data_IF_397403919487
#
_entry.id   IF_397403919487
#
_cell.length_a   1.000
_cell.length_b   1.000
_cell.length_c   1.000
_cell.angle_alpha   90.00
_cell.angle_beta   90.00
_cell.angle_gamma   90.00
#
_symmetry.space_group_name_H-M   'P 1'
#
loop_
_entity.id
_entity.type
_entity.pdbx_description
1 polymer ?
#
# COMPACT_ATOMS: atom_id res chain seq x y z
N UNK A 1 -27.71 -1.45 -1.72
CA UNK A 1 -26.29 -1.42 -1.41
C UNK A 1 -25.78 -1.18 0.30
N UNK A 2 -24.88 -1.80 0.97
CA UNK A 2 -25.03 -1.24 2.49
C UNK A 2 -25.08 0.06 2.67
N UNK A 3 -25.45 1.24 3.58
CA UNK A 3 -24.95 2.26 3.65
C UNK A 3 -23.81 3.05 4.13
N UNK A 4 -23.30 3.47 3.65
CA UNK A 4 -21.88 3.96 3.53
C UNK A 4 -21.78 4.95 5.01
N UNK A 5 -20.70 4.01 5.67
CA UNK A 5 -20.44 5.27 7.17
C UNK A 5 -19.75 6.34 6.43
N UNK A 6 -20.02 7.40 6.93
CA UNK A 6 -19.17 8.81 6.45
C UNK A 6 -18.01 8.68 6.76
N UNK A 7 -17.58 9.32 5.65
CA UNK A 7 -15.44 9.81 5.63
C UNK A 7 -15.33 10.32 7.32
N UNK A 8 -14.26 9.86 7.61
CA UNK A 8 -13.41 10.42 8.78
C UNK A 8 -12.85 11.35 8.43
N UNK A 9 -12.32 12.34 9.09
CA UNK A 9 -11.80 13.89 8.68
C UNK A 9 -10.44 12.92 7.91
N UNK A 10 -9.89 13.82 7.36
CA UNK A 10 -8.78 13.78 6.67
C UNK A 10 -7.56 14.10 7.33
N UNK A 11 -7.23 15.12 8.57
CA UNK A 11 -6.41 15.31 9.15
C UNK A 11 -6.17 14.97 10.43
N UNK A 12 -7.31 14.13 11.00
CA UNK A 12 -6.99 13.28 11.88
C UNK A 12 -6.20 12.12 12.09
N UNK A 13 -5.71 12.03 13.07
CA UNK A 13 -4.86 10.99 13.34
C UNK A 13 -5.21 9.25 13.21
N UNK A 14 -5.14 8.66 12.52
CA UNK A 14 -5.54 7.34 12.57
C UNK A 14 -4.86 6.02 13.30
N UNK A 15 -5.12 5.37 14.07
CA UNK A 15 -4.83 4.57 14.56
C UNK A 15 -5.63 2.99 14.27
N UNK A 16 -5.15 2.30 13.92
CA UNK A 16 -5.45 0.78 13.30
C UNK A 16 -5.03 -0.07 14.95
N UNK A 17 -5.64 -0.55 15.60
CA UNK A 17 -5.98 -1.73 16.60
C UNK A 17 -5.90 -3.00 16.01
N UNK A 18 -4.91 -4.18 16.18
CA UNK A 18 -4.95 -5.68 15.80
C UNK A 18 -4.98 -6.56 17.02
N UNK A 19 -5.95 -6.80 17.80
CA UNK A 19 -6.23 -7.57 18.69
C UNK A 19 -5.21 -9.06 18.35
N UNK A 20 -4.53 -9.66 18.74
CA UNK A 20 -3.80 -10.79 18.50
C UNK A 20 -4.72 -12.04 19.82
N UNK A 21 -4.54 -13.45 19.70
CA UNK A 21 -4.45 -14.44 20.75
C UNK A 21 -6.48 -15.20 20.74
N UNK A 22 -6.49 -14.60 19.69
CA UNK A 22 -8.27 -15.26 19.16
C UNK A 22 -9.32 -14.29 19.73
N UNK A 23 -9.40 -12.92 20.13
CA UNK A 23 -9.89 -11.74 20.47
C UNK A 23 -10.66 -11.97 19.16
N UNK A 24 -12.18 -12.07 19.51
CA UNK A 24 -13.43 -12.17 18.25
C UNK A 24 -14.25 -10.53 18.63
N UNK A 25 -14.18 -9.83 17.72
CA UNK A 25 -14.27 -8.52 17.56
C UNK A 25 -15.92 -8.52 17.19
N UNK A 26 -16.60 -9.26 16.31
CA UNK A 26 -17.76 -9.61 16.14
C UNK A 26 -18.59 -10.13 17.22
N UNK A 27 -18.24 -10.92 18.12
CA UNK A 27 -19.31 -11.33 19.27
C UNK A 27 -19.26 -9.99 20.36
N UNK A 28 -18.79 -8.86 20.11
CA UNK A 28 -18.54 -7.83 20.80
C UNK A 28 -19.29 -6.55 20.61
N UNK A 29 -20.58 -6.09 21.88
CA UNK A 29 -20.88 -4.93 21.06
C UNK A 29 -19.25 -3.53 20.83
N UNK A 30 -20.00 -2.58 19.73
CA UNK A 30 -19.13 -1.41 19.66
C UNK A 30 -19.01 -0.29 21.33
N UNK A 31 -20.20 -0.48 21.58
CA UNK A 31 -20.04 0.52 23.26
C UNK A 31 -19.02 -0.35 24.24
N UNK A 32 -18.81 -1.87 24.40
CA UNK A 32 -18.28 -2.51 25.21
C UNK A 32 -16.50 -2.04 24.54
N UNK A 33 -16.76 -2.42 23.00
CA UNK A 33 -14.92 -2.31 22.93
C UNK A 33 -14.62 -0.95 23.12
N UNK A 34 -15.48 0.32 23.46
CA UNK A 34 -14.95 1.81 23.26
C UNK A 34 -14.57 1.65 24.74
N UNK A 35 -15.50 1.35 25.59
CA UNK A 35 -15.45 1.18 27.28
C UNK A 35 -14.10 0.45 27.26
N UNK A 36 -14.04 -0.56 26.81
CA UNK A 36 -12.52 -1.19 27.10
C UNK A 36 -11.01 -0.72 26.60
N UNK A 37 -11.43 0.19 25.24
CA UNK A 37 -10.11 0.62 24.79
C UNK A 37 -10.23 2.41 25.96
N UNK A 38 -11.28 2.78 25.87
CA UNK A 38 -10.74 4.22 26.70
C UNK A 38 -10.39 4.22 28.14
N UNK A 39 -10.77 2.76 28.62
CA UNK A 39 -10.33 2.53 30.48
C UNK A 39 -8.71 1.90 30.12
N UNK A 40 -8.65 1.08 29.25
CA UNK A 40 -7.21 1.10 28.77
C UNK A 40 -6.38 2.18 28.83
N UNK A 41 -6.64 3.29 27.49
CA UNK A 41 -6.19 4.22 27.59
C UNK A 41 -6.00 5.55 28.62
N UNK A 42 -6.97 5.14 29.77
CA UNK A 42 -7.14 5.92 30.35
C UNK A 42 -7.55 7.42 30.72
N UNK A 43 -8.47 7.33 29.33
CA UNK A 43 -9.22 8.09 28.73
C UNK A 43 -10.60 8.15 29.22
N UNK A 44 -11.25 9.37 29.34
CA UNK A 44 -12.90 9.72 29.97
C UNK A 44 -13.64 9.92 28.22
N UNK A 45 -14.93 9.69 27.89
CA UNK A 45 -15.96 10.28 26.84
C UNK A 45 -15.75 11.73 26.98
N UNK A 46 -15.69 12.56 27.45
CA UNK A 46 -15.86 13.74 27.45
C UNK A 46 -14.42 13.78 26.61
N UNK A 47 -13.34 13.96 27.14
CA UNK A 47 -12.29 14.11 25.99
C UNK A 47 -12.23 13.47 24.89
N UNK A 48 -12.91 12.21 25.49
CA UNK A 48 -12.74 11.27 23.67
C UNK A 48 -14.29 11.73 22.84
N UNK A 49 -14.51 12.59 23.15
CA UNK A 49 -15.98 12.94 22.32
C UNK A 49 -15.45 13.47 20.89
N UNK A 50 -14.58 13.77 20.30
CA UNK A 50 -14.23 14.29 19.41
C UNK A 50 -13.75 13.00 18.50
N UNK A 51 -13.60 11.87 19.45
CA UNK A 51 -12.92 10.23 18.61
C UNK A 51 -14.14 9.71 18.21
N UNK A 52 -13.60 9.12 16.97
CA UNK A 52 -14.07 8.15 16.02
C UNK A 52 -14.23 6.76 16.31
N UNK A 53 -14.48 5.96 16.67
CA UNK A 53 -14.12 4.65 16.53
C UNK A 53 -14.96 3.57 15.48
N UNK A 54 -14.32 3.02 14.75
CA UNK A 54 -14.82 1.97 13.68
C UNK A 54 -14.58 0.29 13.99
N UNK A 55 -15.16 -0.38 14.24
CA UNK A 55 -15.00 -2.19 14.35
C UNK A 55 -15.02 -2.70 12.34
N UNK A 56 -14.08 -3.24 11.99
CA UNK A 56 -14.23 -3.76 10.91
C UNK A 56 -14.10 -5.43 11.72
N UNK A 57 -15.35 -6.04 11.63
CA UNK A 57 -15.26 -7.60 11.89
C UNK A 57 -14.56 -8.52 11.14
N UNK A 58 -14.32 -7.54 9.81
CA UNK A 58 -14.20 -8.91 8.72
C UNK A 58 -12.79 -8.96 8.83
N UNK A 59 -12.17 -7.66 9.03
CA UNK A 59 -10.52 -7.85 9.09
C UNK A 59 -9.72 -7.75 10.55
N UNK A 60 -11.00 -8.20 11.95
CA UNK A 60 -10.69 -7.92 13.15
C UNK A 60 -9.42 -7.25 13.57
N UNK A 61 -10.38 -5.55 12.95
CA UNK A 61 -9.21 -4.67 13.59
C UNK A 61 -10.08 -3.60 14.12
N UNK A 62 -9.63 -2.48 14.39
CA UNK A 62 -10.30 -1.48 15.52
C UNK A 62 -9.98 -0.43 14.62
N UNK A 63 -10.38 1.24 14.04
CA UNK A 63 -9.54 2.20 13.73
C UNK A 63 -10.21 3.03 14.43
N UNK A 64 -9.56 3.84 15.48
CA UNK A 64 -9.44 5.15 15.89
C UNK A 64 -9.17 6.31 15.20
N UNK A 65 -10.07 7.55 14.92
CA UNK A 65 -9.84 8.60 14.34
C UNK A 65 -9.73 9.88 15.29
N UNK A 66 -8.62 10.57 15.58
CA UNK A 66 -8.87 11.45 16.61
C UNK A 66 -7.75 12.37 16.17
N UNK A 67 -8.32 13.87 16.24
CA UNK A 67 -7.58 14.73 16.37
C UNK A 67 -6.70 15.42 16.88
N UNK A 68 -6.41 14.47 18.40
CA UNK A 68 -5.38 15.12 19.05
C UNK A 68 -4.15 14.26 19.16
N UNK A 69 -2.90 14.82 18.99
CA UNK A 69 -1.79 13.96 18.88
C UNK A 69 -1.77 13.05 19.96
N UNK A 70 -1.85 13.95 21.44
CA UNK A 70 -1.29 13.30 22.40
C UNK A 70 -2.51 12.02 22.46
N UNK A 71 -4.04 12.18 22.43
CA UNK A 71 -4.46 10.84 22.57
C UNK A 71 -4.24 9.81 21.69
N UNK A 72 -3.93 9.91 20.31
CA UNK A 72 -3.23 9.25 19.36
C UNK A 72 -2.03 8.58 19.73
N UNK A 73 -0.75 9.42 20.65
CA UNK A 73 0.02 8.61 21.17
C UNK A 73 -0.28 7.67 21.82
N UNK A 74 -1.32 8.23 23.07
CA UNK A 74 -2.04 7.01 23.69
C UNK A 74 -2.49 5.62 23.23
N UNK A 75 -3.48 5.86 22.42
CA UNK A 75 -4.14 4.86 21.98
C UNK A 75 -2.42 4.32 21.05
N UNK A 76 -1.85 4.69 20.81
CA UNK A 76 -0.73 3.95 19.60
C UNK A 76 0.10 2.76 20.74
N UNK A 77 0.30 3.47 22.19
CA UNK A 77 1.07 2.61 23.25
C UNK A 77 0.15 1.61 23.93
N UNK A 78 -0.59 1.26 23.90
CA UNK A 78 -1.67 0.43 24.39
C UNK A 78 -0.72 -0.95 23.80
N UNK A 79 -0.99 -2.24 24.60
CA UNK A 79 0.12 -3.30 23.93
C UNK A 79 -0.34 -4.59 24.53
N UNK A 80 -1.94 -4.62 25.27
CA UNK A 80 -2.84 -4.91 25.83
C UNK A 80 -4.18 -4.50 25.83
N UNK A 81 -4.91 -5.65 25.69
CA UNK A 81 -6.37 -5.05 26.61
C UNK A 81 -6.81 -6.67 27.23
N UNK A 82 -7.41 -6.34 28.35
CA UNK A 82 -8.15 -7.10 29.25
C UNK A 82 -9.55 -7.41 29.26
N UNK A 83 -10.10 -8.12 29.48
CA UNK A 83 -11.16 -8.22 29.07
C UNK A 83 -11.48 -9.84 30.01
N UNK A 84 -12.24 -9.13 31.50
CA UNK A 84 -12.51 -10.53 32.24
C UNK A 84 -11.23 -10.50 32.38
N UNK A 85 -10.42 -11.93 32.85
CA UNK A 85 -9.61 -12.15 33.14
C UNK A 85 -8.31 -12.54 32.24
N UNK A 86 -8.70 -12.24 30.85
CA UNK A 86 -7.49 -12.62 29.32
C UNK A 86 -7.33 -11.54 29.20
N UNK A 87 -6.04 -11.00 29.12
CA UNK A 87 -5.09 -10.19 27.99
C UNK A 87 -4.90 -10.77 26.62
N UNK A 88 -5.63 -9.68 25.92
CA UNK A 88 -5.26 -9.76 24.52
C UNK A 88 -4.09 -9.21 23.99
N UNK A 89 -2.68 -9.45 23.58
CA UNK A 89 -1.70 -8.79 22.98
C UNK A 89 -2.41 -7.74 21.66
N UNK A 90 -1.73 -6.29 21.75
CA UNK A 90 -2.66 -5.52 20.73
C UNK A 90 -1.41 -5.30 19.73
N UNK A 91 -1.49 -5.34 18.16
CA UNK A 91 -0.64 -4.46 17.08
C UNK A 91 -1.33 -3.87 16.83
N UNK A 92 -0.37 -2.74 16.77
CA UNK A 92 -1.10 -1.43 16.54
C UNK A 92 -0.24 -0.51 15.97
N UNK A 93 -0.74 -0.03 14.85
CA UNK A 93 -0.10 1.05 14.03
C UNK A 93 -0.71 2.88 13.90
N UNK A 94 -0.13 3.62 13.17
CA UNK A 94 -0.53 4.63 12.77
C UNK A 94 -1.24 4.44 10.81
N UNK A 95 -2.34 4.41 10.59
CA UNK A 95 -2.39 4.72 8.91
C UNK A 95 -2.21 6.10 8.30
N UNK A 96 -1.67 5.58 7.38
CA UNK A 96 -1.21 6.87 6.61
C UNK A 96 -1.70 7.78 6.44
N UNK A 97 -2.01 9.20 6.32
CA UNK A 97 -2.17 10.46 6.14
C UNK A 97 -3.20 10.20 4.92
N UNK A 98 -4.70 10.82 5.00
CA UNK A 98 -4.83 11.51 3.59
C UNK A 98 -4.17 11.75 2.58
N UNK A 99 -4.62 11.78 1.63
CA UNK A 99 -3.59 11.94 0.13
C UNK A 99 -2.42 12.04 0.44
N UNK A 100 -1.92 11.04 0.68
CA UNK A 100 -0.67 9.89 0.58
C UNK A 100 -1.27 8.66 -0.24
N UNK A 101 -0.12 8.42 -0.78
CA UNK A 101 0.32 7.39 -2.09
C UNK A 101 1.61 6.50 -1.63
N UNK A 102 1.10 5.17 -1.97
CA UNK A 102 2.44 4.10 -1.94
C UNK A 102 2.90 3.57 -2.61
N UNK A 103 3.83 3.26 -2.92
CA UNK A 103 4.87 2.73 -3.71
C UNK A 103 6.10 1.49 -3.54
N UNK A 104 6.46 0.60 -4.51
CA UNK A 104 7.56 -0.19 -4.40
C UNK A 104 8.43 0.17 -5.15
N UNK A 105 10.03 0.31 -4.82
CA UNK A 105 11.32 0.31 -5.56
C UNK A 105 11.55 -1.21 -5.26
N UNK A 106 12.50 -2.00 -6.13
CA UNK A 106 13.01 -3.00 -6.30
C UNK A 106 14.23 -3.15 -6.43
N UNK A 107 15.47 -3.99 -6.01
CA UNK A 107 16.56 -4.05 -6.38
C UNK A 107 17.18 -3.33 -5.57
N UNK A 108 16.66 -2.99 -4.09
CA UNK A 108 17.61 -2.65 -3.20
C UNK A 108 18.38 -3.24 -2.37
N UNK A 109 19.84 -3.04 -2.30
CA UNK A 109 20.55 -4.22 -1.57
C UNK A 109 20.26 -4.70 -0.02
N UNK A 110 20.53 -6.02 -0.10
CA UNK A 110 20.08 -6.65 1.30
C UNK A 110 20.59 -6.17 2.64
N UNK A 111 21.97 -5.93 2.33
CA UNK A 111 22.59 -4.77 3.50
C UNK A 111 22.65 -4.02 4.03
N UNK A 112 21.58 -3.11 3.14
CA UNK A 112 20.97 -2.01 3.77
C UNK A 112 19.98 -1.75 4.58
N UNK A 113 20.65 -1.48 5.81
CA UNK A 113 19.92 -1.04 7.21
C UNK A 113 18.49 -0.19 7.01
N UNK A 114 17.49 -0.18 7.85
CA UNK A 114 16.23 0.70 7.96
C UNK A 114 16.34 2.29 7.78
N UNK A 115 17.72 2.81 8.38
CA UNK A 115 18.69 3.96 8.46
C UNK A 115 19.28 4.46 7.21
N UNK A 116 19.88 2.88 6.68
CA UNK A 116 20.00 3.31 5.51
C UNK A 116 19.51 3.87 4.19
N UNK A 117 18.32 2.96 4.67
CA UNK A 117 17.21 3.31 3.26
C UNK A 117 16.69 4.72 3.60
N UNK A 118 16.78 4.98 4.42
CA UNK A 118 16.09 6.53 5.16
C UNK A 118 16.97 7.54 4.58
N UNK A 119 17.93 7.21 4.66
CA UNK A 119 19.23 8.28 4.33
C UNK A 119 19.50 8.26 3.37
N UNK A 120 19.58 7.47 2.58
CA UNK A 120 20.09 7.73 0.79
C UNK A 120 19.17 7.97 0.00
N UNK A 121 17.90 7.50 0.53
CA UNK A 121 16.49 7.72 -0.60
C UNK A 121 16.05 9.25 -0.12
N UNK A 122 16.13 9.99 -1.27
CA UNK A 122 15.82 11.14 -1.38
C UNK A 122 14.35 11.14 -3.17
N UNK A 123 13.90 11.99 -3.07
CA UNK A 123 12.91 12.02 -3.67
C UNK A 123 14.09 12.83 -5.02
N UNK A 124 13.81 12.80 -6.02
CA UNK A 124 14.48 13.48 -7.24
C UNK A 124 14.49 14.83 -7.48
N UNK A 125 13.39 15.25 -6.84
CA UNK A 125 13.36 16.75 -6.85
C UNK A 125 12.49 17.55 -5.72
N UNK A 126 13.00 16.88 -4.61
CA UNK A 126 12.44 17.09 -3.17
C UNK A 126 10.97 17.12 -3.35
N UNK A 127 10.15 16.95 -4.20
CA UNK A 127 8.30 16.64 -4.53
C UNK A 127 8.19 15.42 -5.25
N UNK A 128 7.07 14.42 -4.89
CA UNK A 128 6.59 15.19 -3.00
C UNK A 128 7.63 14.21 -1.73
N UNK A 129 7.23 14.80 -0.79
CA UNK A 129 7.57 14.74 0.19
C UNK A 129 7.87 13.12 0.69
N UNK A 130 8.94 12.62 1.07
CA UNK A 130 8.61 11.02 1.16
C UNK A 130 8.54 11.30 3.06
N UNK A 131 7.54 10.48 3.62
CA UNK A 131 6.75 10.57 4.40
C UNK A 131 7.34 9.20 5.70
N UNK A 132 7.80 7.91 4.39
CA UNK A 132 8.04 6.83 5.58
C UNK A 132 8.63 6.23 4.07
N UNK A 133 10.26 5.08 4.71
CA UNK A 133 10.56 4.20 3.52
C UNK A 133 10.89 2.84 4.23
N UNK A 134 10.62 1.85 4.31
CA UNK A 134 10.92 0.83 4.93
C UNK A 134 10.62 -0.78 3.60
N UNK A 135 11.94 -1.46 4.30
CA UNK A 135 12.02 -2.64 3.73
C UNK A 135 10.74 -3.69 3.83
N UNK A 136 10.40 -4.44 2.64
CA UNK A 136 9.40 -5.09 3.09
C UNK A 136 9.66 -6.63 3.47
N UNK A 137 9.83 -6.94 4.68
CA UNK A 137 10.00 -8.23 4.82
C UNK A 137 11.76 -8.58 4.82
N UNK A 138 12.52 -9.67 4.35
CA UNK A 138 13.48 -9.92 3.97
C UNK A 138 13.56 -9.84 2.15
N UNK A 139 12.90 -9.16 2.01
CA UNK A 139 13.33 -8.74 0.72
C UNK A 139 13.93 -8.05 -0.06
N UNK A 140 14.18 -7.35 -1.42
CA UNK A 140 15.11 -6.31 -2.22
C UNK A 140 14.04 -5.49 -2.22
N UNK A 141 12.83 -5.10 -1.73
CA UNK A 141 11.49 -4.45 -1.68
C UNK A 141 11.85 -3.49 -0.96
N UNK A 142 11.42 -2.16 -1.06
CA UNK A 142 11.08 -1.08 -0.29
C UNK A 142 9.92 -0.75 -0.63
N UNK A 143 8.97 -0.40 0.53
CA UNK A 143 7.97 0.40 0.68
C UNK A 143 7.99 1.71 1.05
N UNK A 144 7.63 2.60 -0.05
CA UNK A 144 7.99 4.32 0.22
C UNK A 144 6.21 4.73 0.14
N UNK A 145 5.98 5.36 1.03
CA UNK A 145 4.60 6.57 1.63
C UNK A 145 5.33 8.00 1.24
N UNK A 146 4.76 8.67 0.35
CA UNK A 146 4.55 9.88 -0.20
C UNK A 146 3.49 10.84 0.10
N UNK A 147 3.64 12.08 0.64
CA UNK A 147 2.95 13.07 0.71
C UNK A 147 2.30 13.30 -0.37
N UNK A 148 1.12 12.89 -1.58
CA UNK A 148 0.94 12.65 -2.19
C UNK A 148 -0.13 11.65 -2.75
N UNK A 149 -1.44 12.50 -3.31
CA UNK A 149 -2.27 11.27 -3.81
C UNK A 149 -1.56 10.61 -5.15
N UNK A 150 -0.57 11.05 -5.90
CA UNK A 150 -0.30 10.02 -6.72
C UNK A 150 1.62 9.73 -6.65
N UNK A 151 1.80 8.22 -7.16
CA UNK A 151 2.94 7.92 -7.04
C UNK A 151 3.88 8.32 -8.24
N UNK A 152 5.23 9.11 -7.71
CA UNK A 152 6.09 9.28 -8.96
C UNK A 152 6.61 8.37 -10.03
N UNK A 153 7.29 8.88 -10.82
CA UNK A 153 7.42 7.67 -11.82
C UNK A 153 9.25 6.92 -10.94
N UNK A 154 10.02 7.62 -10.48
CA UNK A 154 11.46 7.98 -10.55
C UNK A 154 11.06 8.26 -8.95
N UNK A 155 12.37 7.63 -7.98
CA UNK A 155 12.99 7.95 -6.89
C UNK A 155 14.84 8.18 -6.95
N UNK A 156 15.46 8.64 -6.24
CA UNK A 156 16.65 8.80 -6.24
C UNK A 156 17.64 7.91 -5.10
N UNK A 157 18.00 7.15 -5.26
CA UNK A 157 18.72 6.17 -3.88
C UNK A 157 19.89 5.62 -4.62
N UNK A 158 20.98 6.00 -3.50
CA UNK A 158 22.49 6.16 -3.58
C UNK A 158 22.75 6.80 -4.86
N UNK A 159 22.14 7.68 -5.62
CA UNK A 159 22.28 8.30 -6.36
C UNK A 159 21.52 7.85 -7.81
N UNK A 160 21.26 6.83 -7.63
CA UNK A 160 20.77 5.75 -8.92
C UNK A 160 19.14 5.74 -8.85
N UNK A 161 18.56 5.86 -10.38
CA UNK A 161 16.84 6.08 -10.55
C UNK A 161 16.43 5.21 -10.27
N UNK A 162 15.65 4.53 -9.38
CA UNK A 162 14.88 3.89 -9.16
C UNK A 162 13.01 3.67 -9.66
N UNK A 163 12.69 3.16 -10.21
CA UNK A 163 11.44 2.77 -10.61
C UNK A 163 10.22 2.79 -9.40
N UNK A 164 9.55 3.60 -9.12
CA UNK A 164 8.52 3.29 -8.50
C UNK A 164 7.12 2.83 -8.75
N UNK A 165 6.75 1.86 -8.17
CA UNK A 165 5.60 0.85 -9.17
C UNK A 165 4.70 0.97 -7.75
N UNK A 166 3.46 1.57 -8.21
CA UNK A 166 2.25 1.39 -7.48
C UNK A 166 1.64 0.10 -6.33
N UNK A 167 2.16 0.82 -4.88
CA UNK A 167 1.59 -0.39 -4.15
C UNK A 167 0.36 -1.20 -4.27
N UNK A 168 0.46 -2.56 -4.09
CA UNK A 168 -1.07 -2.87 -4.51
C UNK A 168 -1.50 -4.09 -3.36
N UNK A 169 -2.50 -4.03 -2.58
CA UNK A 169 -3.32 -4.50 -1.36
C UNK A 169 -3.11 -5.78 -1.74
N UNK A 170 -2.79 -6.71 -1.35
CA UNK A 170 -2.86 -7.89 -1.27
C UNK A 170 -4.67 -8.64 -0.76
N UNK A 171 -5.06 -9.19 -1.28
CA UNK A 171 -6.53 -9.64 -0.64
C UNK A 171 -6.50 -10.66 0.48
N UNK A 172 -6.32 -10.50 1.40
CA UNK A 172 -6.04 -11.04 2.90
C UNK A 172 -6.98 -12.32 3.23
N UNK A 173 -6.33 -13.48 3.27
CA UNK A 173 -6.76 -14.53 4.18
C UNK A 173 -6.10 -15.53 4.79
N UNK A 174 -6.65 -15.43 5.71
CA UNK A 174 -5.84 -16.18 7.05
C UNK A 174 -5.84 -17.59 6.32
N UNK A 175 -4.48 -18.03 7.05
CA UNK A 175 -4.20 -19.49 6.46
C UNK A 175 -4.27 -20.35 7.49
N UNK A 176 -4.54 -19.91 9.16
CA UNK A 176 -5.18 -20.36 10.09
C UNK A 176 -6.82 -21.33 9.38
N UNK A 177 -8.18 -20.22 9.81
CA UNK A 177 -9.54 -20.45 9.67
C UNK A 177 -9.62 -20.32 8.27
N UNK A 178 -9.22 -20.26 6.87
CA UNK A 178 -9.27 -20.29 5.91
C UNK A 178 -10.19 -19.35 5.29
N UNK A 179 -10.75 -18.28 6.22
CA UNK A 179 -11.49 -17.12 5.72
C UNK A 179 -10.52 -16.04 5.18
N UNK A 180 -11.92 -15.12 4.27
CA UNK A 180 -10.97 -13.64 3.82
C UNK A 180 -11.14 -12.81 4.43
N UNK A 181 -10.12 -11.87 4.96
CA UNK A 181 -10.57 -10.29 5.03
C UNK A 181 -9.71 -10.44 6.31
N UNK A 182 -8.78 -10.82 6.73
CA UNK A 182 -8.10 -10.86 7.91
C UNK A 182 -6.63 -12.09 7.67
N UNK A 183 -5.65 -11.72 8.77
CA UNK A 183 -4.51 -12.57 8.56
C UNK A 183 -4.15 -13.38 9.96
N UNK A 184 -3.59 -14.00 10.02
CA UNK A 184 -3.32 -14.81 10.75
C UNK A 184 -3.19 -14.86 12.24
N UNK A 185 -2.25 -13.69 12.48
CA UNK A 185 -1.96 -13.01 13.25
C UNK A 185 -3.48 -12.39 14.29
N UNK A 186 -3.98 -11.92 13.33
CA UNK A 186 -4.98 -11.50 13.89
C UNK A 186 -6.52 -12.24 13.79
N UNK A 187 -6.25 -13.28 13.48
CA UNK A 187 -7.32 -14.71 13.49
C UNK A 187 -8.09 -14.74 14.83
N UNK A 188 -9.64 -14.91 14.65
CA UNK A 188 -10.69 -14.81 15.56
C UNK A 188 -10.57 -16.16 16.24
N UNK A 189 -9.79 -17.19 15.48
CA UNK A 189 -10.19 -18.61 16.01
C UNK A 189 -8.71 -19.32 15.27
N UNK A 190 -8.08 -18.85 16.05
CA UNK A 190 -6.39 -19.36 16.41
C UNK A 190 -6.25 -20.95 16.27
N UNK A 191 -6.83 -21.79 17.03
CA UNK A 191 -7.06 -23.31 17.39
C UNK A 191 -7.72 -23.69 16.30
N UNK A 192 -8.42 -22.65 15.36
CA UNK A 192 -9.15 -24.15 14.09
C UNK A 192 -8.29 -25.16 13.25
N UNK A 193 -8.08 -26.31 13.25
CA UNK A 193 -7.48 -27.04 12.63
C UNK A 193 -7.90 -27.39 11.12
N UNK A 194 -7.44 -26.40 10.60
CA UNK A 194 -7.83 -26.29 9.05
C UNK A 194 -7.22 -27.05 7.76
N UNK A 195 -7.49 -27.75 6.87
CA UNK A 195 -6.07 -28.40 6.12
C UNK A 195 -5.54 -27.08 5.30
N UNK A 196 -4.44 -26.74 5.57
CA UNK A 196 -3.21 -25.39 4.85
C UNK A 196 -3.68 -25.75 3.05
N UNK A 197 -4.04 -26.52 2.86
CA UNK A 197 -4.20 -27.16 1.08
C UNK A 197 -5.63 -26.93 0.47
N UNK A 198 -6.72 -27.43 1.18
CA UNK A 198 -7.76 -27.33 0.68
C UNK A 198 -8.77 -26.56 1.40
N UNK A 199 -8.72 -26.27 2.67
CA UNK A 199 -9.48 -25.58 3.70
C UNK A 199 -10.58 -26.44 4.55
N UNK A 200 -10.50 -27.62 4.78
CA UNK A 200 -11.38 -28.79 4.74
C UNK A 200 -10.91 -28.49 6.88
N UNK A 201 -12.17 -28.64 7.08
CA UNK A 201 -12.11 -28.79 8.69
C UNK A 201 -11.92 -29.76 9.51
N UNK A 202 -10.76 -29.92 10.45
CA UNK A 202 -10.60 -31.19 11.11
C UNK A 202 -10.14 -32.40 9.55
N UNK A 203 -9.12 -32.40 9.37
CA UNK A 203 -8.68 -33.32 8.46
C UNK A 203 -8.29 -34.55 8.73
N UNK A 204 -8.37 -35.61 8.28
CA UNK A 204 -7.94 -37.00 8.59
C UNK A 204 -5.83 -36.43 8.47
N UNK A 205 -5.25 -37.17 9.16
CA UNK A 205 -3.85 -36.98 8.87
C UNK A 205 -3.32 -37.25 7.74
N UNK A 206 -3.82 -37.90 6.99
CA UNK A 206 -3.20 -38.35 5.39
C UNK A 206 -4.23 -37.99 4.44
N UNK A 207 -5.40 -37.42 4.35
CA UNK A 207 -6.09 -37.12 3.83
C UNK A 207 -5.81 -36.52 2.31
N UNK A 208 -6.76 -37.39 1.60
CA UNK A 208 -5.78 -36.94 -0.09
C UNK A 208 -7.31 -35.51 -0.43
N UNK A 209 -6.48 -34.50 -0.97
CA UNK A 209 -7.19 -33.46 -1.21
C UNK A 209 -6.37 -32.96 -2.35
N UNK A 210 -7.29 -31.92 -3.09
CA UNK A 210 -6.90 -31.27 -3.66
C UNK A 210 -6.94 -29.96 -3.72
N UNK A 211 -5.60 -28.72 -4.14
CA UNK A 211 -5.03 -27.75 -3.64
C UNK A 211 -5.95 -26.84 -4.58
N UNK A 212 -6.68 -26.01 -2.94
CA UNK A 212 -7.66 -24.56 -3.39
C UNK A 212 -7.31 -22.91 -2.78
N UNK A 213 -7.27 -22.39 -3.68
CA UNK A 213 -6.94 -21.21 -3.19
C UNK A 213 -8.23 -20.43 -2.37
N UNK A 214 -8.12 -20.10 -1.22
CA UNK A 214 -8.55 -19.39 -0.25
C UNK A 214 -9.60 -18.04 -1.14
N UNK A 215 -9.05 -17.44 -1.66
CA UNK A 215 -9.32 -15.77 -2.36
C UNK A 215 -10.24 -16.04 -3.61
N UNK A 216 -10.04 -17.14 -4.38
CA UNK A 216 -10.27 -17.31 -5.82
C UNK A 216 -10.78 -18.52 -6.26
N UNK A 217 -10.52 -19.38 -5.25
CA UNK A 217 -11.39 -21.19 -5.33
C UNK A 217 -10.65 -21.83 -6.18
N UNK A 218 -9.40 -21.22 -7.02
CA UNK A 218 -9.24 -21.97 -8.12
C UNK A 218 -7.72 -22.97 -7.37
N UNK A 219 -7.40 -23.75 -8.63
CA UNK A 219 -6.47 -25.01 -8.81
C UNK A 219 -5.27 -24.65 -8.21
N UNK A 220 -4.94 -23.64 -7.38
CA UNK A 220 -2.98 -23.23 -7.01
C UNK A 220 -3.21 -22.63 -5.39
N UNK A 221 -2.56 -22.83 -4.92
CA UNK A 221 -1.90 -22.56 -3.36
C UNK A 221 -2.52 -20.98 -2.95
N UNK A 222 -2.83 -20.49 -1.83
CA UNK A 222 -3.40 -19.28 -1.67
C UNK A 222 -2.06 -18.73 -1.50
N UNK A 223 -1.96 -17.13 -2.16
CA UNK A 223 -1.33 -16.68 -2.72
C UNK A 223 -0.34 -16.59 -3.97
N UNK A 224 -0.35 -17.88 -4.45
CA UNK A 224 0.29 -17.42 -5.64
C UNK A 224 0.32 -16.64 -6.39
N UNK A 225 1.22 -16.27 -7.47
CA UNK A 225 1.04 -15.48 -8.83
C UNK A 225 0.16 -15.64 -9.93
N UNK A 226 -0.55 -16.88 -10.06
CA UNK A 226 -1.24 -17.16 -10.83
C UNK A 226 -2.87 -16.81 -10.54
N UNK A 227 -3.03 -16.18 -9.22
CA UNK A 227 -4.14 -16.19 -8.82
C UNK A 227 -4.84 -14.43 -9.52
N UNK A 228 -5.89 -14.42 -10.24
CA UNK A 228 -5.92 -12.80 -10.56
C UNK A 228 -6.82 -12.11 -9.41
N UNK A 229 -7.11 -12.50 -8.44
CA UNK A 229 -7.91 -12.03 -7.20
C UNK A 229 -6.76 -12.38 -6.47
N UNK A 230 -5.57 -12.24 -5.89
CA UNK A 230 -4.45 -12.12 -4.83
C UNK A 230 -4.45 -10.40 -4.64
N UNK A 231 -5.01 -9.97 -5.33
CA UNK A 231 -4.53 -8.24 -5.16
C UNK A 231 -6.25 -7.83 -5.33
N UNK A 232 -6.02 -6.53 -4.13
CA UNK A 232 -7.40 -5.62 -4.38
C UNK A 232 -6.88 -4.60 -5.90
N UNK A 233 -8.67 -4.36 -5.72
CA UNK A 233 -8.43 -3.26 -7.10
C UNK A 233 -8.08 -1.85 -6.75
N UNK A 234 -6.84 -1.38 -6.90
CA UNK A 234 -6.70 -0.21 -6.06
C UNK A 234 -7.61 1.14 -6.55
N UNK A 235 -8.12 1.85 -5.48
CA UNK A 235 -9.29 2.79 -6.07
C UNK A 235 -8.55 3.83 -6.92
N UNK A 236 -7.78 3.98 -7.58
CA UNK A 236 -7.23 5.18 -8.36
C UNK A 236 -7.60 4.44 -9.54
N UNK A 237 -7.69 3.36 -9.77
CA UNK A 237 -8.14 2.26 -11.09
C UNK A 237 -9.18 2.18 -11.27
N UNK A 238 -10.54 2.00 -9.94
CA UNK A 238 -11.73 1.88 -10.07
C UNK A 238 -12.02 3.46 -10.31
N UNK A 239 -11.44 4.65 -9.98
CA UNK A 239 -11.93 5.67 -10.49
C UNK A 239 -12.09 6.02 -11.53
N UNK A 240 -10.28 5.98 -12.58
CA UNK A 240 -10.01 5.92 -13.81
C UNK A 240 -11.10 4.79 -14.57
N UNK A 241 -11.82 3.98 -14.14
CA UNK A 241 -12.66 3.32 -15.24
C UNK A 241 -14.07 3.91 -14.96
N UNK A 242 -14.36 4.66 -13.73
CA UNK A 242 -15.31 4.97 -13.60
C UNK A 242 -16.05 6.02 -14.30
N UNK A 243 -14.60 7.25 -14.43
CA UNK A 243 -14.57 7.94 -15.26
C UNK A 243 -14.92 7.89 -17.07
N UNK A 244 -14.22 6.63 -17.19
CA UNK A 244 -14.13 6.13 -18.54
C UNK A 244 -15.74 6.29 -19.17
N UNK A 245 -16.31 5.53 -18.33
CA UNK A 245 -17.47 4.83 -18.40
C UNK A 245 -18.32 6.26 -18.69
N UNK A 246 -17.83 7.15 -17.78
CA UNK A 246 -19.39 8.29 -17.80
C UNK A 246 -18.86 8.76 -19.52
N UNK A 247 -17.86 9.00 -19.39
CA UNK A 247 -17.16 10.00 -20.56
C UNK A 247 -17.66 8.67 -21.69
N UNK A 248 -17.38 7.53 -22.06
CA UNK A 248 -18.21 7.06 -23.31
C UNK A 248 -19.74 7.17 -23.39
N UNK A 249 -20.11 7.11 -21.85
CA UNK A 249 -21.95 7.14 -21.87
C UNK A 249 -22.21 8.51 -22.41
N UNK A 250 -21.30 9.85 -22.09
CA UNK A 250 -21.61 11.16 -22.94
C UNK A 250 -21.11 11.18 -24.31
N UNK A 251 -20.82 10.16 -24.95
CA UNK A 251 -20.24 10.20 -26.27
C UNK A 251 -21.62 9.25 -26.93
N UNK A 252 -21.92 8.59 -26.40
CA UNK A 252 -23.27 7.64 -27.03
C UNK A 252 -24.23 8.68 -27.31
N UNK A 253 -24.61 9.80 -26.66
CA UNK A 253 -25.24 11.05 -26.76
C UNK A 253 -25.03 12.36 -27.81
N UNK A 254 -24.17 11.58 -29.14
CA UNK A 254 -24.23 12.85 -29.53
C UNK A 254 -24.65 12.03 -31.11
N UNK A 255 -26.04 12.99 -32.17
CA UNK A 255 -26.53 11.85 -32.82
C UNK A 255 -24.97 12.13 -34.21
N UNK A 256 -25.67 10.81 -34.84
CA UNK A 256 -24.68 10.39 -36.00
C UNK A 256 -24.61 11.76 -36.77
N UNK A 257 -23.75 11.86 -37.23
CA UNK A 257 -23.44 13.14 -38.28
C UNK A 257 -23.79 12.74 -39.30
N UNK A 258 -25.07 13.50 -39.71
CA UNK A 258 -25.42 13.24 -40.98
C UNK A 258 -24.52 13.22 -42.21
N UNK A 259 -24.30 12.10 -43.09
CA UNK A 259 -23.45 12.02 -44.12
C UNK A 259 -23.05 12.93 -45.11
N UNK A 260 -21.63 12.59 -44.51
CA UNK A 260 -20.63 13.71 -45.70
C UNK A 260 -20.20 12.83 -46.98
N UNK A 261 -20.93 12.86 -48.03
CA UNK A 261 -21.41 12.41 -49.19
C UNK A 261 -19.73 11.74 -49.47
N UNK A 262 -19.63 10.13 -49.91
CA UNK A 262 -18.64 9.27 -50.44
C UNK A 262 -18.69 10.06 -51.61
N UNK A 263 -16.98 10.52 -51.77
CA UNK A 263 -15.51 10.65 -52.78
C UNK A 263 -15.38 9.18 -52.68
N UNK A 264 -15.81 8.64 -53.78
CA UNK A 264 -15.50 7.61 -54.52
C UNK A 264 -14.29 8.11 -55.34
N UNK A 265 -13.26 7.25 -54.23
CA UNK A 265 -11.66 7.17 -54.40
C UNK A 265 -11.97 5.72 -55.74
N UNK A 266 -11.43 6.08 -57.04
CA UNK A 266 -11.18 5.72 -58.46
C UNK A 266 -10.12 4.90 -58.15
N UNK A 267 -9.96 3.35 -57.85
CA UNK A 267 -9.04 2.47 -57.66
C UNK A 267 -8.10 2.72 -59.32
N UNK A 268 -7.11 3.09 -59.29
CA UNK A 268 -6.16 2.94 -60.47
C UNK A 268 -5.45 1.57 -60.34
N UNK A 269 -4.67 0.72 -61.04
CA UNK A 269 -4.72 -0.44 -60.95
C UNK A 269 -2.98 -0.60 -61.09
N UNK A 270 -2.39 -0.92 -59.72
CA UNK A 270 -1.05 -1.24 -59.75
C UNK A 270 -0.48 -2.45 -60.31
N UNK A 271 0.11 -2.97 -61.43
CA UNK A 271 0.62 -4.41 -61.87
C UNK A 271 1.71 -4.25 -61.12
N UNK A 272 2.93 -5.30 -61.31
CA UNK A 272 3.73 -5.33 -60.43
C UNK A 272 4.91 -5.00 -60.54
N UNK A 273 6.33 -4.99 -60.39
CA UNK A 273 7.64 -4.76 -60.93
C UNK A 273 8.82 -4.36 -60.61
N UNK A 274 9.57 -5.03 -59.74
CA UNK A 274 10.88 -4.87 -59.64
C UNK A 274 11.51 -4.26 -58.82
N UNK A 275 12.54 -4.77 -57.32
CA UNK A 275 14.14 -4.84 -57.32
C UNK A 275 14.64 -3.37 -57.44
N UNK A 276 15.07 -2.58 -56.57
CA UNK A 276 17.05 -2.70 -56.10
C UNK A 276 17.01 -1.39 -55.90
N UNK A 277 17.48 -1.16 -54.86
CA UNK A 277 19.25 -0.70 -54.45
C UNK A 277 19.65 0.40 -54.77
N UNK A 278 19.93 1.29 -54.56
CA UNK A 278 21.08 2.45 -54.90
C UNK A 278 21.31 4.13 -54.53
N UNK A 279 21.97 4.53 -52.86
CA UNK A 279 22.55 5.71 -53.15
C UNK A 279 22.72 7.03 -53.92
N UNK A 280 22.32 8.10 -54.49
CA UNK A 280 23.90 9.40 -53.56
C UNK A 280 23.18 10.43 -53.60
N UNK A 281 23.64 11.24 -52.74
CA UNK A 281 23.63 13.00 -52.77
C UNK A 281 22.75 13.69 -53.54
N UNK A 282 22.40 14.78 -53.42
CA UNK A 282 22.64 16.42 -53.87
C UNK A 282 21.79 17.37 -52.75
N UNK A 283 22.90 17.73 -52.28
CA UNK A 283 22.05 19.33 -51.92
C UNK A 283 22.05 20.20 -52.58
N UNK A 284 21.11 20.93 -52.77
CA UNK A 284 22.01 22.57 -52.45
C UNK A 284 21.03 23.54 -50.99
N UNK A 285 21.78 24.24 -50.53
CA UNK A 285 21.44 25.65 -49.45
C UNK A 285 20.96 26.81 -50.28
N UNK A 286 19.92 27.28 -49.48
CA UNK A 286 20.62 28.73 -48.71
C UNK A 286 20.42 29.28 -47.13
N UNK A 287 21.23 29.59 -46.37
CA UNK A 287 22.44 31.08 -46.26
C UNK A 287 20.52 31.69 -45.63
N UNK A 288 20.60 32.05 -44.19
CA UNK A 288 21.82 33.05 -43.58
C UNK A 288 21.25 33.06 -42.04
N UNK A 289 22.20 32.72 -40.84
CA UNK A 289 23.03 33.62 -40.28
C UNK A 289 22.39 35.41 -39.95
N UNK A 290 21.77 35.56 -38.67
CA UNK A 290 23.20 36.12 -37.73
C UNK A 290 22.80 36.06 -35.99
N UNK A 291 23.74 36.05 -35.31
CA UNK A 291 24.47 35.74 -33.95
C UNK A 291 25.01 36.85 -33.62
N UNK A 292 24.25 37.41 -31.83
CA UNK A 292 24.62 37.95 -30.99
C UNK A 292 24.56 37.87 -29.76
N UNK A 293 24.92 37.00 -28.94
CA UNK A 293 26.47 37.00 -27.83
C UNK A 293 25.87 37.17 -26.34
N UNK A 294 26.60 36.71 -25.48
CA UNK A 294 26.44 35.93 -24.15
C UNK A 294 26.27 36.91 -23.36
N UNK A 295 25.28 36.67 -22.39
CA UNK A 295 25.37 37.39 -20.73
C UNK A 295 25.74 36.43 -19.47
N UNK A 296 26.82 37.06 -18.96
CA UNK A 296 27.83 36.52 -18.25
C UNK A 296 27.07 35.74 -16.99
N UNK A 297 27.61 34.75 -16.65
CA UNK A 297 27.17 34.48 -15.05
C UNK A 297 27.94 34.94 -14.30
N UNK A 298 27.09 34.91 -12.80
CA UNK A 298 26.92 35.49 -11.02
C UNK A 298 27.62 33.79 -10.92
N UNK A 299 29.05 34.42 -10.22
CA UNK A 299 29.59 33.06 -9.14
C UNK A 299 29.07 33.44 -7.84
N UNK A 300 29.30 31.82 -7.14
CA UNK A 300 29.41 32.05 -5.78
C UNK A 300 28.81 32.46 -4.92
N UNK A 301 27.28 31.88 -4.47
CA UNK A 301 26.97 31.94 -3.51
C UNK A 301 27.29 29.70 -2.56
N UNK A 302 27.32 29.77 -1.51
CA UNK A 302 27.90 28.64 -0.78
C UNK A 302 26.79 27.56 -0.71
N UNK A 303 26.99 26.07 -1.16
CA UNK A 303 25.56 25.25 -0.94
C UNK A 303 25.19 25.57 0.24
N UNK A 304 23.92 26.15 0.64
CA UNK A 304 22.73 25.84 1.71
C UNK A 304 22.66 24.62 2.22
N UNK A 305 22.98 24.22 3.38
CA UNK A 305 22.95 22.97 3.97
C UNK A 305 21.88 22.16 3.75
N UNK A 306 21.78 20.49 3.26
CA UNK A 306 20.36 20.46 3.09
C UNK A 306 19.69 19.94 4.25
N UNK A 307 18.33 21.40 3.81
CA UNK A 307 17.01 20.55 4.90
C UNK A 307 17.36 19.60 5.68
N UNK A 308 16.94 19.60 6.84
CA UNK A 308 17.44 18.49 7.46
C UNK A 308 15.78 17.88 7.52
N UNK A 309 15.07 16.24 7.04
CA UNK A 309 13.97 16.16 6.50
C UNK A 309 13.07 16.70 7.30
N UNK A 310 11.69 16.94 7.00
CA UNK A 310 10.54 17.96 8.38
C UNK A 310 9.85 16.24 8.52
N UNK A 311 10.32 15.72 10.11
CA UNK A 311 9.78 14.76 10.77
C UNK A 311 8.14 15.75 10.83
N UNK A 312 7.47 14.53 10.05
CA UNK A 312 6.17 15.26 10.11
C UNK A 312 5.08 14.50 11.27
N UNK A 313 4.33 15.19 12.03
CA UNK A 313 3.89 14.78 13.15
C UNK A 313 3.11 13.34 13.49
N UNK A 314 3.04 13.18 12.04
CA UNK A 314 2.50 11.65 12.08
C UNK A 314 3.72 10.75 11.89
N UNK A 315 5.07 10.87 11.53
CA UNK A 315 6.38 10.16 11.79
C UNK A 315 6.14 9.77 12.81
N UNK A 316 6.44 11.41 13.99
CA UNK A 316 6.64 11.48 15.38
C UNK A 316 5.75 10.41 15.96
N UNK A 317 4.50 10.17 15.71
CA UNK A 317 3.57 9.73 16.96
C UNK A 317 3.76 7.59 16.10
N UNK A 318 4.52 7.53 14.85
CA UNK A 318 4.73 6.27 14.61
C UNK A 318 5.70 6.05 14.54
N UNK A 319 6.83 6.83 14.96
CA UNK A 319 7.96 6.40 15.53
C UNK A 319 8.47 6.44 17.72
N UNK A 320 7.37 6.26 18.05
CA UNK A 320 7.10 6.52 19.12
C UNK A 320 7.64 4.71 19.55
N UNK A 321 8.44 4.35 21.01
CA UNK A 321 9.20 3.64 21.29
C UNK A 321 8.97 2.29 20.00
N UNK A 322 9.25 2.00 19.22
CA UNK A 322 8.72 0.74 18.57
C UNK A 322 9.26 -0.53 19.56
N UNK A 323 7.55 -0.98 19.82
CA UNK A 323 7.46 -2.14 20.64
C UNK A 323 8.20 -2.91 20.44
N UNK A 324 9.20 -4.02 21.05
CA UNK A 324 10.15 -4.95 20.95
C UNK A 324 9.69 -6.07 20.43
N UNK A 325 8.74 -6.27 19.65
CA UNK A 325 8.68 -7.44 18.66
C UNK A 325 8.99 -7.80 17.54
N UNK A 326 9.87 -6.48 16.60
CA UNK A 326 10.37 -7.09 16.23
C UNK A 326 11.94 -7.64 16.52
N UNK A 327 12.23 -7.63 17.47
CA UNK A 327 13.09 -8.14 18.12
C UNK A 327 13.46 -9.25 18.61
N UNK A 328 11.85 -9.83 19.18
CA UNK A 328 11.58 -10.33 20.16
C UNK A 328 10.86 -12.10 19.27
N UNK A 329 10.60 -11.98 18.05
CA UNK A 329 9.84 -13.09 17.01
C UNK A 329 10.86 -13.32 16.38
N UNK A 330 12.31 -12.88 16.43
CA UNK A 330 13.68 -13.84 15.75
C UNK A 330 13.97 -14.65 16.92
N UNK A 331 14.07 -14.28 18.13
CA UNK A 331 14.69 -14.73 19.36
C UNK A 331 13.57 -16.75 19.25
N UNK A 332 12.48 -16.45 19.16
CA UNK A 332 11.45 -17.71 19.48
C UNK A 332 11.85 -18.81 18.65
N UNK A 333 12.25 -18.32 17.17
CA UNK A 333 12.29 -19.17 15.95
C UNK A 333 14.02 -19.66 15.73
N UNK A 334 14.59 -19.05 16.81
CA UNK A 334 16.33 -19.82 16.74
C UNK A 334 16.49 -20.49 17.86
N UNK A 335 15.40 -20.52 18.81
CA UNK A 335 15.61 -21.83 20.08
C UNK A 335 14.78 -22.96 19.34
N UNK A 336 13.78 -22.95 17.98
CA UNK A 336 13.18 -24.19 17.87
C UNK A 336 14.17 -24.54 16.96
N UNK A 337 15.20 -24.02 15.91
CA UNK A 337 15.65 -24.91 15.00
C UNK A 337 16.80 -25.10 15.60
N UNK A 338 17.20 -25.13 16.97
CA UNK A 338 18.40 -25.62 17.41
C UNK A 338 18.01 -27.21 17.85
N UNK A 339 17.10 -27.27 18.63
CA UNK A 339 16.82 -28.31 18.68
C UNK A 339 16.25 -29.62 18.07
N UNK A 340 16.01 -29.39 16.43
CA UNK A 340 15.64 -29.94 16.02
C UNK A 340 17.24 -30.51 14.80
N UNK A 341 18.27 -30.46 15.29
CA UNK A 341 19.60 -30.87 14.96
C UNK A 341 20.28 -31.10 15.75
N UNK A 342 19.93 -32.24 16.45
CA UNK A 342 21.19 -33.38 17.44
C UNK A 342 20.31 -34.36 17.74
#
# INVERSE_FOLDING_TARGET
>A
RPPQLPRLPDDDYKIVIRPRGGLNLSSMSTGKLEDLIFNAAQTNYDAARADQIRINATQNSILISTPSEERARTYFNLHTLRIGEENYPLAIYVADPANTSRSIIFDVPEYDTPENISRYLIDYNHDPAILLARRMGKTNSVQIVFDSPEVPHWVSYHGAPYRCVLFKHKTEACNICWKIGHRADVCPSPRTNKCPRCGMDNPPIDHHCEVKCAVCRGPHPTGSPRCKKRFQEHPAIRRRQAQHQVDDSSKSSTPPNPHGRSRERKSVPSKPGFRSWSRTHSRPRPRSRSRSKPRQAPQDEPPRPPAAPKQVSWASVASGPLGGDARVELAALRGEARTSRN
#
